data_IF_030346989811
#
_entry.id   IF_030346989811
#
_cell.length_a   1.000
_cell.length_b   1.000
_cell.length_c   1.000
_cell.angle_alpha   90.00
_cell.angle_beta   90.00
_cell.angle_gamma   90.00
#
_symmetry.space_group_name_H-M   'P 1'
#
loop_
_entity.id
_entity.type
_entity.pdbx_description
1 polymer ?
#
# COMPACT_ATOMS: atom_id res chain seq x y z
N UNK A 1 14.22 8.13 -12.82
CA UNK A 1 15.37 7.23 -12.43
C UNK A 1 15.55 5.68 -12.21
N UNK A 2 14.76 4.40 -12.10
CA UNK A 2 14.32 3.31 -12.64
C UNK A 2 14.90 3.02 -13.58
N UNK A 3 13.80 3.22 -14.47
CA UNK A 3 13.83 2.90 -16.32
C UNK A 3 15.44 3.80 -16.26
N UNK A 4 16.08 4.34 -16.19
CA UNK A 4 17.29 5.15 -16.79
C UNK A 4 18.54 4.35 -16.40
N UNK A 5 18.17 3.57 -14.82
CA UNK A 5 19.22 2.37 -14.37
C UNK A 5 19.10 1.06 -14.86
N UNK A 6 17.94 0.54 -15.46
CA UNK A 6 17.95 -0.36 -16.09
C UNK A 6 17.49 -1.46 -14.96
N UNK A 7 16.83 -0.88 -13.92
CA UNK A 7 15.85 -1.85 -13.02
C UNK A 7 14.46 -1.63 -12.87
N UNK A 8 13.58 -2.31 -12.47
CA UNK A 8 12.33 -2.43 -12.85
C UNK A 8 11.52 -1.64 -11.77
N UNK A 9 11.63 -1.41 -11.09
CA UNK A 9 11.26 -0.59 -9.44
C UNK A 9 12.50 -0.48 -8.50
N UNK A 10 12.57 1.04 -8.24
CA UNK A 10 13.11 0.63 -6.71
C UNK A 10 12.50 0.65 -5.42
N UNK A 11 12.22 -1.18 -5.15
CA UNK A 11 11.52 -2.05 -4.19
C UNK A 11 11.18 -1.51 -2.65
N UNK A 12 12.33 -0.41 -2.51
CA UNK A 12 12.58 0.74 -1.33
C UNK A 12 13.39 1.50 -1.84
N UNK A 13 13.27 2.67 -0.15
CA UNK A 13 13.79 4.03 -0.23
C UNK A 13 13.69 4.21 1.17
N UNK A 14 14.77 4.87 1.53
CA UNK A 14 15.22 5.38 2.62
C UNK A 14 15.70 6.92 2.75
N UNK A 15 15.01 7.85 3.65
CA UNK A 15 15.43 9.12 3.96
C UNK A 15 15.74 9.33 5.10
N UNK A 16 17.01 9.69 5.49
CA UNK A 16 17.41 10.02 6.86
C UNK A 16 17.71 11.27 7.41
N UNK A 17 16.95 11.67 8.12
CA UNK A 17 16.48 13.14 8.63
C UNK A 17 17.50 12.79 10.11
N UNK A 18 17.09 14.17 11.11
CA UNK A 18 18.49 14.77 11.96
C UNK A 18 16.89 14.44 13.07
N UNK A 19 15.83 14.27 13.08
CA UNK A 19 14.87 13.66 14.51
C UNK A 19 14.27 12.19 13.80
N UNK A 20 13.58 12.26 12.98
CA UNK A 20 13.06 11.17 12.18
C UNK A 20 13.91 10.92 10.45
N UNK A 21 13.14 9.44 10.43
CA UNK A 21 14.17 8.59 9.36
C UNK A 21 12.39 8.10 8.64
N UNK A 22 12.53 8.23 7.42
CA UNK A 22 11.66 7.68 6.67
C UNK A 22 12.05 6.27 5.76
N UNK A 23 11.12 4.69 6.00
CA UNK A 23 11.66 3.71 5.01
C UNK A 23 10.13 3.41 4.31
N UNK A 24 10.07 3.40 2.99
CA UNK A 24 9.11 3.41 1.75
C UNK A 24 9.55 2.13 1.15
N UNK A 25 8.79 0.85 0.95
CA UNK A 25 8.28 -0.14 0.55
C UNK A 25 7.45 -0.36 -0.70
N UNK A 26 7.27 -0.75 -1.78
CA UNK A 26 6.07 -1.38 -2.43
C UNK A 26 5.85 -3.04 -1.88
N UNK A 27 4.96 -3.30 -1.75
CA UNK A 27 4.71 -4.19 -1.35
C UNK A 27 3.76 -4.66 -2.73
N UNK A 28 3.92 -6.04 -2.88
CA UNK A 28 2.88 -6.37 -4.15
C UNK A 28 2.70 -5.86 -5.33
N UNK A 29 3.60 -5.43 -5.35
CA UNK A 29 3.63 -3.92 -6.75
C UNK A 29 2.16 -3.05 -6.32
N UNK A 30 1.70 -3.11 -5.18
CA UNK A 30 0.41 -2.13 -5.41
C UNK A 30 0.34 -1.34 -4.28
N UNK A 31 1.00 -1.74 -3.28
CA UNK A 31 0.60 -0.45 -2.22
C UNK A 31 1.95 -0.19 -1.17
N UNK A 32 2.07 1.03 -1.60
CA UNK A 32 3.40 1.94 -0.95
C UNK A 32 3.16 1.96 0.78
N UNK A 33 3.99 0.82 1.43
CA UNK A 33 4.19 0.71 3.17
C UNK A 33 5.23 1.95 3.19
N UNK A 34 4.81 3.37 4.27
CA UNK A 34 5.57 4.17 4.55
C UNK A 34 5.56 3.72 6.35
N UNK A 35 6.66 3.80 6.53
CA UNK A 35 7.52 3.94 8.11
C UNK A 35 8.28 4.82 8.28
N UNK A 36 7.32 5.64 9.53
CA UNK A 36 8.50 6.37 9.54
C UNK A 36 9.02 6.78 11.47
N UNK A 37 9.83 6.72 11.69
CA UNK A 37 10.90 6.24 13.02
C UNK A 37 11.73 7.49 13.59
N UNK A 38 11.89 7.18 14.71
CA UNK A 38 13.08 8.06 15.24
C UNK A 38 14.61 7.56 15.29
N UNK A 39 15.81 8.36 15.39
CA UNK A 39 16.89 7.66 15.46
C UNK A 39 17.50 6.72 16.60
N UNK A 40 16.41 6.32 17.82
CA UNK A 40 17.01 5.13 18.58
C UNK A 40 16.06 3.43 17.79
N UNK A 41 15.36 3.73 17.40
CA UNK A 41 15.05 2.25 16.34
C UNK A 41 16.42 2.30 14.89
N UNK A 42 16.69 1.28 14.93
CA UNK A 42 17.85 0.95 13.78
C UNK A 42 17.20 0.62 12.45
N UNK A 43 17.76 1.20 11.37
CA UNK A 43 17.01 0.61 9.94
C UNK A 43 16.93 -0.66 9.89
N UNK A 44 18.06 -1.38 10.13
CA UNK A 44 17.88 -3.03 10.48
C UNK A 44 16.81 -3.34 11.23
N UNK A 45 16.56 -3.11 12.03
CA UNK A 45 15.46 -3.64 12.79
C UNK A 45 14.23 -2.98 11.91
N UNK A 46 14.06 -1.75 11.48
CA UNK A 46 12.99 -1.68 10.40
C UNK A 46 12.50 -2.74 9.29
N UNK A 47 13.63 -2.55 8.74
CA UNK A 47 13.58 -3.40 7.78
C UNK A 47 13.34 -5.09 8.48
N UNK A 48 13.61 -5.37 9.23
CA UNK A 48 13.24 -7.01 9.58
C UNK A 48 11.81 -6.73 10.03
N UNK A 49 11.35 -6.01 10.28
CA UNK A 49 9.96 -5.47 10.70
C UNK A 49 9.35 -5.37 9.65
N UNK A 50 9.04 -4.90 8.43
CA UNK A 50 8.88 -4.43 7.39
C UNK A 50 8.55 -5.91 6.62
N UNK A 51 9.87 -6.58 6.39
CA UNK A 51 9.68 -8.10 5.78
C UNK A 51 8.41 -8.75 6.55
N UNK A 52 8.34 -8.86 7.93
CA UNK A 52 7.58 -9.72 8.56
C UNK A 52 5.68 -9.08 7.74
N UNK A 53 6.03 -7.76 8.19
CA UNK A 53 4.32 -7.14 7.85
C UNK A 53 3.52 -7.46 6.06
N UNK A 54 5.04 -7.39 5.55
CA UNK A 54 4.64 -7.81 3.99
C UNK A 54 4.47 -8.55 3.58
N UNK A 55 4.63 -9.83 4.41
CA UNK A 55 4.76 -11.10 4.22
C UNK A 55 3.00 -11.24 5.12
N UNK A 56 2.54 -10.36 5.67
CA UNK A 56 1.46 -10.92 6.13
C UNK A 56 0.48 -10.08 5.15
N UNK A 57 0.34 -9.24 4.82
CA UNK A 57 0.22 -8.06 4.18
C UNK A 57 -0.28 -8.58 2.93
N UNK A 58 0.79 -9.03 1.87
CA UNK A 58 0.33 -10.11 0.71
C UNK A 58 -0.66 -11.14 1.05
N UNK A 59 -0.53 -12.10 1.96
CA UNK A 59 -1.76 -12.96 2.30
C UNK A 59 -2.94 -12.53 2.42
N UNK A 60 -3.38 -10.90 3.31
CA UNK A 60 -4.14 -10.02 2.92
C UNK A 60 -4.75 -9.94 1.66
N UNK A 61 -4.14 -9.47 0.90
CA UNK A 61 -4.51 -8.88 -0.20
C UNK A 61 -4.75 -9.71 -1.25
N UNK A 62 -4.00 -11.08 -1.31
CA UNK A 62 -4.53 -11.99 -2.19
C UNK A 62 -6.08 -12.82 -1.61
N UNK A 63 -6.20 -12.61 -0.93
CA UNK A 63 -7.80 -12.72 0.11
C UNK A 63 -8.81 -11.97 -0.26
N UNK A 64 -8.13 -10.41 -0.63
CA UNK A 64 -9.33 -9.44 -0.69
C UNK A 64 -9.54 -9.56 -2.33
N UNK A 65 -8.27 -9.84 -3.31
CA UNK A 65 -8.64 -10.27 -4.77
C UNK A 65 -9.67 -11.26 -5.11
N UNK A 66 -9.09 -12.68 -3.97
CA UNK A 66 -10.16 -13.53 -4.52
C UNK A 66 -11.96 -12.86 -3.81
N UNK A 67 -11.83 -12.28 -3.14
CA UNK A 67 -13.59 -11.90 -2.44
C UNK A 67 -14.04 -10.70 -3.53
N UNK A 68 -13.03 -10.12 -4.06
CA UNK A 68 -13.48 -9.01 -5.31
C UNK A 68 -13.63 -9.57 -6.60
N UNK A 69 -13.13 -11.22 -6.98
CA UNK A 69 -13.67 -11.88 -8.20
C UNK A 69 -14.77 -12.28 -8.16
N UNK A 70 -15.22 -12.56 -6.70
CA UNK A 70 -16.56 -13.44 -6.75
C UNK A 70 -17.36 -12.36 -6.96
N UNK A 71 -18.03 -12.77 -8.47
CA UNK A 71 -19.17 -12.37 -9.31
C UNK A 71 -20.90 -11.90 -8.22
N UNK A 72 -21.28 -13.31 -7.59
CA UNK A 72 -22.08 -13.15 -6.67
C UNK A 72 -22.49 -12.62 -5.55
N UNK A 73 -21.62 -11.61 -5.09
CA UNK A 73 -21.32 -10.78 -4.10
C UNK A 73 -22.06 -9.34 -4.43
N UNK A 74 -23.31 -9.64 -3.73
CA UNK A 74 -24.11 -8.34 -4.05
C UNK A 74 -23.18 -6.98 -3.28
N UNK A 75 -22.45 -5.77 -3.97
CA UNK A 75 -21.81 -4.81 -4.21
C UNK A 75 -22.16 -3.97 -2.91
N UNK A 76 -21.88 -3.17 -1.33
CA UNK A 76 -22.60 -1.88 -1.05
C UNK A 76 -23.37 -0.65 -1.91
N UNK A 77 -22.86 -0.69 -3.17
CA UNK A 77 -23.78 0.03 -3.90
C UNK A 77 -24.77 -0.08 -4.99
N UNK A 78 -25.06 -1.74 -4.73
CA UNK A 78 -26.13 -2.50 -5.88
C UNK A 78 -27.52 -1.88 -5.88
N UNK A 79 -27.59 -1.52 -4.72
CA UNK A 79 -28.90 -0.17 -4.64
C UNK A 79 -28.63 1.62 -4.75
N UNK A 80 -27.44 1.84 -5.24
CA UNK A 80 -27.10 2.85 -5.50
C UNK A 80 -27.59 3.05 -6.97
N UNK A 81 -28.83 4.19 -7.33
CA UNK A 81 -29.43 4.94 -8.03
C UNK A 81 -28.54 5.46 -9.07
N UNK A 82 -28.58 6.21 -10.35
CA UNK A 82 -28.31 7.06 -10.98
C UNK A 82 -28.80 8.34 -10.45
N UNK A 83 -30.22 8.43 -9.61
CA UNK A 83 -30.68 9.67 -9.00
C UNK A 83 -29.23 10.03 -7.83
N UNK A 84 -29.40 9.13 -7.08
CA UNK A 84 -28.13 9.17 -5.76
C UNK A 84 -26.63 9.58 -6.13
N UNK A 85 -26.08 9.23 -7.64
CA UNK A 85 -25.28 10.02 -8.03
C UNK A 85 -25.55 11.07 -8.33
N UNK A 86 -26.40 11.74 -8.98
CA UNK A 86 -26.33 13.32 -9.52
C UNK A 86 -26.62 13.76 -8.35
N UNK A 87 -27.21 13.45 -7.33
CA UNK A 87 -27.48 14.63 -5.58
C UNK A 87 -26.23 14.07 -5.29
N UNK A 88 -25.06 13.62 -5.49
CA UNK A 88 -23.81 13.43 -5.04
C UNK A 88 -22.65 14.41 -5.22
N UNK A 89 -23.12 14.94 -7.17
CA UNK A 89 -22.56 15.75 -7.84
C UNK A 89 -23.33 16.70 -8.56
N UNK A 90 -24.10 17.13 -7.84
CA UNK A 90 -25.15 18.57 -8.13
C UNK A 90 -24.07 19.93 -7.68
N UNK A 91 -23.95 20.29 -9.10
CA UNK A 91 -23.98 21.74 -9.57
C UNK A 91 -24.63 22.54 -9.31
#
# INVERSE_FOLDING_TARGET
>A
MAKLLRENEFTTQFHEGEKQNIHIQLVGNRVILVVIFDNKTSLGLVRLRVKKASEELNGIFEALLRKVQDPSRETPFAEITDDDIDNLFND
#
